data_IF_176296246470
#
_entry.id   IF_176296246470
#
_cell.length_a   1.000
_cell.length_b   1.000
_cell.length_c   1.000
_cell.angle_alpha   90.00
_cell.angle_beta   90.00
_cell.angle_gamma   90.00
#
_symmetry.space_group_name_H-M   'P 1'
#
loop_
_entity.id
_entity.type
_entity.pdbx_description
1 polymer ?
#
# COMPACT_ATOMS: atom_id res chain seq x y z
N UNK A 1 7.01 0.73 4.74
CA UNK A 1 7.24 -0.57 4.32
C UNK A 1 5.90 -1.18 4.37
N UNK A 2 5.99 -2.43 3.29
CA UNK A 2 4.47 -2.83 3.37
C UNK A 2 4.60 -4.23 4.05
N UNK A 3 3.20 -5.32 4.73
CA UNK A 3 3.19 -6.09 5.05
C UNK A 3 4.27 -7.34 4.75
N UNK A 4 4.78 -7.00 3.36
CA UNK A 4 5.69 -8.18 2.95
C UNK A 4 6.37 -9.12 3.78
N UNK A 5 6.16 -10.14 3.79
CA UNK A 5 7.68 -10.74 4.51
C UNK A 5 8.50 -11.55 3.00
N UNK A 6 9.97 -11.75 3.59
CA UNK A 6 10.74 -12.28 2.46
C UNK A 6 11.13 -13.61 3.00
N UNK A 7 10.55 -14.22 2.57
CA UNK A 7 10.59 -15.66 2.80
C UNK A 7 11.78 -16.55 2.00
N UNK A 8 12.43 -17.59 2.74
CA UNK A 8 13.55 -18.16 1.92
C UNK A 8 14.59 -17.55 1.20
N UNK A 9 14.64 -16.06 1.34
CA UNK A 9 15.60 -15.00 1.15
C UNK A 9 17.44 -15.87 1.52
N UNK A 10 17.58 -15.66 0.63
CA UNK A 10 19.55 -15.45 1.01
C UNK A 10 19.30 -14.81 2.23
N UNK A 11 20.22 -16.04 3.75
CA UNK A 11 21.08 -14.94 4.68
C UNK A 11 21.52 -13.60 4.87
N UNK A 12 21.86 -13.28 3.34
CA UNK A 12 22.42 -11.89 2.77
C UNK A 12 21.72 -11.13 3.00
N UNK A 13 20.10 -11.20 2.44
CA UNK A 13 19.78 -10.01 2.73
C UNK A 13 18.63 -9.83 3.58
N UNK A 14 19.40 -10.81 5.15
CA UNK A 14 18.47 -10.12 6.55
C UNK A 14 17.85 -11.27 7.07
N UNK A 15 16.38 -10.95 7.71
CA UNK A 15 15.61 -11.65 8.40
C UNK A 15 13.98 -12.25 7.87
N UNK A 16 13.93 -13.79 7.74
CA UNK A 16 12.49 -13.51 7.31
C UNK A 16 11.36 -12.96 8.25
N UNK A 17 11.55 -11.76 8.34
CA UNK A 17 10.25 -10.36 9.11
C UNK A 17 9.77 -9.34 8.34
N UNK A 18 8.58 -9.37 8.66
CA UNK A 18 7.98 -8.11 7.64
C UNK A 18 8.84 -6.99 7.35
N UNK A 19 8.78 -6.47 6.14
CA UNK A 19 9.42 -5.29 6.00
C UNK A 19 9.64 -3.95 6.39
N UNK A 20 9.16 -3.85 7.47
CA UNK A 20 9.27 -2.73 8.27
C UNK A 20 10.24 -3.31 9.61
N UNK A 21 10.54 -4.22 9.84
CA UNK A 21 11.37 -5.35 10.93
C UNK A 21 13.05 -5.16 10.59
N UNK A 22 12.65 -5.68 8.90
CA UNK A 22 14.25 -5.91 8.04
C UNK A 22 15.15 -4.72 8.41
N UNK A 23 16.46 -4.95 9.30
CA UNK A 23 16.95 -3.92 9.24
C UNK A 23 18.17 -3.99 7.85
N UNK A 24 17.73 -4.93 7.12
CA UNK A 24 18.57 -5.02 5.85
C UNK A 24 18.24 -4.54 4.70
N UNK A 25 16.80 -3.94 5.12
CA UNK A 25 15.79 -3.18 3.72
C UNK A 25 15.93 -1.77 4.18
N UNK A 26 16.08 -1.57 5.06
CA UNK A 26 15.22 -0.73 5.67
C UNK A 26 17.00 0.55 5.76
N UNK A 27 17.71 -0.59 6.62
CA UNK A 27 18.90 0.29 7.15
C UNK A 27 20.18 0.21 6.31
N UNK A 28 20.69 -0.53 5.74
CA UNK A 28 21.69 -1.00 4.84
C UNK A 28 21.12 -0.84 3.87
N UNK A 29 20.37 -1.55 2.62
CA UNK A 29 19.97 -0.80 1.57
C UNK A 29 19.45 0.54 1.60
N UNK A 30 18.75 0.67 1.88
CA UNK A 30 17.90 1.99 1.40
C UNK A 30 18.26 2.84 2.13
N UNK A 31 18.78 2.71 3.53
CA UNK A 31 19.46 4.34 3.75
C UNK A 31 20.86 4.65 3.55
N UNK A 32 21.75 3.17 3.98
CA UNK A 32 22.78 3.53 3.37
C UNK A 32 23.84 3.79 2.04
N UNK A 33 23.06 2.55 1.07
CA UNK A 33 23.81 2.47 -0.01
C UNK A 33 22.60 3.23 -0.75
N UNK A 34 21.47 3.42 -0.74
CA UNK A 34 20.77 4.36 -1.62
C UNK A 34 20.92 5.80 -1.29
N UNK A 35 21.08 6.01 0.00
CA UNK A 35 21.29 7.12 0.80
C UNK A 35 20.10 8.40 0.84
N UNK A 36 18.78 7.42 0.71
CA UNK A 36 17.33 7.72 0.96
C UNK A 36 16.87 8.30 2.83
N UNK A 37 17.46 9.81 2.50
CA UNK A 37 17.04 10.59 4.07
C UNK A 37 15.52 11.06 3.57
N UNK A 38 14.74 10.49 3.40
CA UNK A 38 13.31 11.13 3.68
C UNK A 38 12.57 9.55 5.12
N UNK A 39 11.71 10.44 4.82
CA UNK A 39 10.85 9.61 6.08
C UNK A 39 10.17 7.88 5.79
N UNK A 40 10.56 7.29 6.49
CA UNK A 40 10.24 5.73 6.21
C UNK A 40 8.86 5.62 7.22
N UNK A 41 7.65 5.80 6.51
CA UNK A 41 6.75 5.33 7.40
C UNK A 41 6.05 3.79 7.28
N UNK A 42 5.63 3.12 8.57
CA UNK A 42 4.84 1.95 8.68
C UNK A 42 3.68 1.66 7.61
N UNK A 43 3.63 0.27 7.03
CA UNK A 43 2.20 0.71 7.12
C UNK A 43 0.75 0.44 8.12
N UNK A 44 -0.19 0.23 7.95
CA UNK A 44 -1.13 0.05 9.14
C UNK A 44 -0.82 -0.77 10.30
N UNK A 45 -0.81 -0.76 11.17
CA UNK A 45 -0.68 -2.20 12.68
C UNK A 45 0.22 -2.95 12.96
N UNK A 46 1.26 -2.64 11.85
CA UNK A 46 2.43 -3.72 11.71
C UNK A 46 3.16 -4.18 13.27
N UNK A 47 2.44 -3.29 14.15
CA UNK A 47 3.17 -3.80 15.43
C UNK A 47 2.00 -4.13 16.88
N UNK A 48 0.74 -4.09 16.01
CA UNK A 48 -0.17 -5.28 16.94
C UNK A 48 -0.26 -6.48 16.63
N UNK A 49 -0.92 -6.92 18.01
CA UNK A 49 -1.01 -8.61 17.89
C UNK A 49 -1.61 -8.84 16.74
N UNK A 50 -1.43 -10.13 16.69
CA UNK A 50 -2.27 -10.75 15.30
C UNK A 50 -3.30 -11.51 16.02
N UNK A 51 -4.56 -11.79 15.80
CA UNK A 51 -5.84 -12.16 16.24
C UNK A 51 -6.44 -11.47 17.58
N UNK A 52 -6.13 -10.33 16.57
CA UNK A 52 -7.67 -9.23 17.72
C UNK A 52 -9.05 -9.22 16.98
N UNK A 53 -9.89 -9.40 17.89
CA UNK A 53 -11.11 -9.24 16.92
C UNK A 53 -11.58 -8.77 16.25
N UNK A 54 -12.82 -9.77 15.69
CA UNK A 54 -13.12 -8.56 14.57
C UNK A 54 -13.47 -6.75 14.27
N UNK A 55 -13.75 -6.48 15.81
CA UNK A 55 -13.82 -5.12 15.76
C UNK A 55 -12.56 -4.09 15.59
N UNK A 56 -11.53 -4.49 15.98
CA UNK A 56 -9.97 -4.42 16.04
C UNK A 56 -9.58 -4.80 14.63
N UNK A 57 -8.60 -3.48 14.15
CA UNK A 57 -7.56 -4.19 12.85
C UNK A 57 -6.41 -4.89 13.34
N UNK A 58 -6.64 -6.03 12.25
CA UNK A 58 -5.92 -7.22 13.18
C UNK A 58 -4.35 -6.81 12.66
N UNK A 59 -3.38 -7.25 14.05
CA UNK A 59 -1.62 -6.34 13.50
C UNK A 59 -1.32 -7.61 12.42
N UNK A 60 -0.38 -7.14 12.06
CA UNK A 60 0.68 -8.14 10.90
C UNK A 60 1.90 -7.67 11.33
N UNK A 61 2.05 -8.25 12.54
CA UNK A 61 3.87 -8.22 13.20
C UNK A 61 4.54 -9.71 12.44
N UNK A 62 4.20 -10.19 11.31
CA UNK A 62 4.78 -11.36 10.84
C UNK A 62 6.41 -11.22 11.01
N UNK A 63 6.48 -12.76 11.42
CA UNK A 63 7.84 -12.92 11.58
C UNK A 63 8.44 -12.39 13.03
N UNK A 64 7.48 -11.60 13.71
CA UNK A 64 7.67 -10.85 15.26
C UNK A 64 6.59 -11.20 16.20
N UNK A 65 5.73 -12.04 15.48
CA UNK A 65 5.02 -12.62 16.86
C UNK A 65 5.03 -12.94 18.01
N UNK A 66 6.40 -13.26 18.52
CA UNK A 66 6.94 -14.05 19.65
C UNK A 66 7.23 -12.58 20.11
N UNK A 67 7.75 -11.61 19.80
CA UNK A 67 7.69 -10.17 20.01
C UNK A 67 6.40 -9.64 21.52
N UNK A 68 7.12 -8.54 22.00
CA UNK A 68 6.04 -7.56 22.60
C UNK A 68 6.05 -6.73 21.51
N UNK A 69 4.52 -5.69 22.00
CA UNK A 69 4.21 -4.23 21.01
C UNK A 69 5.41 -3.76 21.14
N UNK A 70 6.04 -3.19 22.48
CA UNK A 70 7.22 -2.42 22.63
C UNK A 70 8.76 -3.02 21.87
N UNK A 71 8.62 -4.17 22.16
CA UNK A 71 9.58 -4.66 20.85
C UNK A 71 9.88 -4.63 19.65
N UNK A 72 8.64 -5.02 19.01
CA UNK A 72 8.45 -4.66 17.48
C UNK A 72 8.37 -3.05 17.25
N UNK A 73 8.18 -2.27 18.30
CA UNK A 73 8.51 -0.81 17.62
C UNK A 73 10.04 -0.59 18.28
N UNK A 74 10.81 -1.27 18.79
CA UNK A 74 12.32 -1.32 19.14
C UNK A 74 13.03 -1.66 18.04
N UNK A 75 12.86 -2.63 17.22
CA UNK A 75 13.02 -3.34 16.23
C UNK A 75 13.04 -2.45 15.05
N UNK A 76 11.84 -2.14 14.75
CA UNK A 76 11.52 -1.16 13.49
C UNK A 76 12.46 0.00 13.52
N UNK A 77 12.13 0.61 14.81
CA UNK A 77 13.01 2.10 14.95
C UNK A 77 14.79 1.23 14.90
N UNK A 78 15.65 0.16 15.33
CA UNK A 78 16.72 -0.36 14.75
C UNK A 78 17.21 -0.44 13.35
N UNK A 79 15.77 -1.14 12.92
CA UNK A 79 15.68 -0.75 11.17
C UNK A 79 15.75 0.21 10.26
N UNK A 80 15.20 1.40 10.78
CA UNK A 80 15.32 2.75 10.45
C UNK A 80 13.90 3.61 10.22
N UNK A 81 13.09 2.94 10.60
CA UNK A 81 11.56 3.59 10.88
C UNK A 81 11.51 4.78 11.47
N UNK A 82 10.89 6.15 11.16
CA UNK A 82 10.45 7.18 11.41
C UNK A 82 9.45 7.52 12.35
N UNK A 83 8.39 6.62 11.63
CA UNK A 83 6.55 7.31 11.65
C UNK A 83 6.17 5.18 11.84
N UNK A 84 5.78 5.45 12.59
CA UNK A 84 4.73 4.09 12.65
C UNK A 84 2.45 4.61 12.03
N UNK A 85 2.63 3.68 11.32
CA UNK A 85 1.55 4.56 10.44
C UNK A 85 -0.04 3.40 11.13
N UNK A 86 -0.96 3.89 11.23
CA UNK A 86 -2.39 3.81 12.23
C UNK A 86 -2.24 3.46 13.52
N UNK A 87 -0.72 3.83 14.13
CA UNK A 87 -0.90 3.72 15.52
C UNK A 87 -1.02 4.62 16.03
N UNK A 88 -1.68 5.24 17.24
CA UNK A 88 -2.11 6.00 18.26
C UNK A 88 -1.60 6.37 19.49
N UNK A 89 -1.23 4.98 19.82
CA UNK A 89 -0.45 4.88 21.10
C UNK A 89 0.76 4.95 21.28
N UNK A 90 1.36 6.28 21.88
CA UNK A 90 2.28 6.55 22.64
C UNK A 90 3.27 5.58 23.23
N UNK A 91 2.49 5.15 24.27
CA UNK A 91 3.20 4.18 25.15
C UNK A 91 4.34 3.01 24.62
N UNK A 92 3.99 2.22 23.86
CA UNK A 92 4.77 1.36 23.38
C UNK A 92 6.53 2.04 22.60
N UNK A 93 6.29 3.04 22.21
CA UNK A 93 6.92 4.29 21.58
C UNK A 93 7.97 4.38 22.83
N UNK A 94 7.21 5.15 23.96
CA UNK A 94 8.02 5.47 24.64
C UNK A 94 8.75 4.39 25.67
N UNK A 95 8.48 3.20 25.75
CA UNK A 95 9.07 2.09 26.14
C UNK A 95 10.21 1.50 24.88
N UNK A 96 9.88 1.56 23.61
CA UNK A 96 11.07 1.47 22.80
C UNK A 96 11.96 2.25 22.89
N UNK A 97 11.72 3.66 23.32
CA UNK A 97 12.93 4.65 23.60
C UNK A 97 14.02 4.65 24.60
N UNK A 98 13.36 3.54 26.17
CA UNK A 98 13.98 2.99 27.41
C UNK A 98 14.60 1.79 26.52
N UNK A 99 14.24 1.42 25.83
CA UNK A 99 15.22 0.05 25.41
C UNK A 99 16.34 0.57 24.32
N UNK A 100 16.29 1.39 23.90
CA UNK A 100 17.25 2.15 22.97
C UNK A 100 18.60 2.60 24.05
N UNK A 101 18.05 3.21 25.23
CA UNK A 101 19.13 3.52 25.89
C UNK A 101 18.95 2.54 26.51
N UNK A 102 19.01 1.61 27.06
CA UNK A 102 19.26 0.25 27.49
C UNK A 102 20.65 -0.47 26.60
N UNK A 103 19.91 -0.21 25.55
CA UNK A 103 21.09 -0.87 24.08
C UNK A 103 21.89 -0.32 23.52
N UNK A 104 22.23 0.75 23.71
CA UNK A 104 22.99 1.80 22.88
C UNK A 104 23.25 3.36 23.92
N UNK A 105 22.65 3.24 25.08
CA UNK A 105 22.94 4.58 25.47
C UNK A 105 21.63 5.82 25.28
N UNK A 106 22.08 6.72 26.71
CA UNK A 106 20.42 7.84 26.21
C UNK A 106 21.10 8.91 24.75
N UNK A 107 22.21 9.13 24.70
CA UNK A 107 22.96 10.13 23.57
C UNK A 107 22.35 9.55 22.17
N UNK A 108 22.85 8.08 21.92
CA UNK A 108 22.48 7.69 20.42
C UNK A 108 20.88 7.21 20.45
N UNK A 109 20.06 6.96 21.74
CA UNK A 109 18.80 6.63 21.49
C UNK A 109 18.05 8.30 21.36
N UNK A 110 18.54 9.20 21.96
CA UNK A 110 18.26 10.59 21.38
C UNK A 110 18.28 11.09 20.33
N UNK A 111 19.40 10.55 19.28
CA UNK A 111 19.85 11.17 18.52
C UNK A 111 18.79 10.54 17.47
N UNK A 112 18.70 9.23 17.81
CA UNK A 112 17.97 8.56 16.77
C UNK A 112 16.67 8.96 16.96
N UNK A 113 16.05 9.83 17.78
CA UNK A 113 14.84 10.02 17.79
C UNK A 113 14.39 11.46 17.05
N UNK A 114 15.89 12.42 17.44
CA UNK A 114 15.88 13.82 16.76
C UNK A 114 15.93 13.70 15.37
N UNK A 115 16.42 12.74 14.58
CA UNK A 115 17.03 12.06 13.12
C UNK A 115 15.28 11.81 12.69
N UNK A 116 14.64 11.40 13.17
CA UNK A 116 13.18 10.94 12.64
C UNK A 116 12.19 12.17 12.56
N UNK A 117 12.39 12.93 13.87
CA UNK A 117 11.88 14.36 13.94
C UNK A 117 11.95 15.24 13.03
N UNK A 118 13.84 15.22 12.81
CA UNK A 118 13.72 16.32 11.58
C UNK A 118 13.40 15.78 10.53
N UNK A 119 12.79 14.72 9.86
CA UNK A 119 13.00 13.99 8.79
C UNK A 119 11.14 14.48 8.44
N UNK A 120 10.63 13.91 10.11
CA UNK A 120 9.02 14.24 9.93
C UNK A 120 8.81 16.11 9.54
N UNK A 121 9.40 16.65 10.46
CA UNK A 121 9.41 18.00 10.50
C UNK A 121 10.20 18.65 8.65
N UNK A 122 11.40 18.05 8.36
CA UNK A 122 11.26 18.71 6.51
C UNK A 122 10.37 18.60 5.79
N UNK A 123 9.60 17.53 5.30
CA UNK A 123 8.84 17.57 4.81
C UNK A 123 7.36 18.45 5.00
N UNK A 124 7.22 19.18 6.23
CA UNK A 124 6.27 20.07 6.28
C UNK A 124 6.83 21.67 5.66
N UNK A 125 8.35 21.84 6.02
CA UNK A 125 8.40 22.99 5.88
C UNK A 125 8.98 22.53 4.24
N UNK A 126 9.14 21.71 3.38
CA UNK A 126 9.16 21.40 2.12
C UNK A 126 8.02 21.60 1.20
N UNK A 127 6.99 21.35 1.80
CA UNK A 127 5.58 21.85 1.57
C UNK A 127 5.03 23.04 1.81
N UNK A 128 5.85 24.07 1.94
CA UNK A 128 5.36 25.06 3.14
C UNK A 128 4.04 25.17 3.80
N UNK A 129 4.02 23.88 4.50
CA UNK A 129 2.73 24.28 5.28
C UNK A 129 3.15 25.45 6.55
N UNK A 130 3.95 25.61 6.88
CA UNK A 130 4.14 26.76 7.98
C UNK A 130 3.90 28.14 7.56
N UNK A 131 4.09 28.69 6.17
CA UNK A 131 3.78 29.35 5.21
C UNK A 131 2.41 29.26 5.06
N UNK A 132 1.81 28.33 4.42
CA UNK A 132 0.35 28.69 3.86
C UNK A 132 -0.05 27.17 3.78
N UNK A 133 -1.11 26.81 5.25
CA UNK A 133 -0.98 25.27 5.35
C UNK A 133 -3.04 25.52 4.67
N UNK A 134 -2.69 26.11 3.89
CA UNK A 134 -4.69 26.10 3.14
C UNK A 134 -3.69 25.89 1.52
N UNK A 135 -4.98 24.83 0.65
CA UNK A 135 -4.88 25.20 -0.78
C UNK A 135 -5.85 26.52 -1.05
N UNK A 136 -5.57 26.77 -2.40
CA UNK A 136 -6.20 27.67 -3.45
C UNK A 136 -7.19 26.55 -3.34
N UNK A 137 -8.57 26.79 -3.74
CA UNK A 137 -10.03 26.15 -4.46
C UNK A 137 -9.79 26.58 -5.63
N UNK A 138 -9.81 27.51 -6.20
CA UNK A 138 -9.83 27.51 -7.91
C UNK A 138 -8.26 27.06 -8.49
N UNK A 139 -7.53 27.17 -7.73
CA UNK A 139 -6.18 26.30 -8.44
C UNK A 139 -6.56 24.77 -8.13
N UNK A 140 -7.01 24.41 -7.64
CA UNK A 140 -6.98 23.54 -6.95
C UNK A 140 -8.24 22.43 -8.02
N UNK A 141 -9.12 23.08 -7.90
CA UNK A 141 -10.66 22.99 -9.13
C UNK A 141 -10.19 22.57 -10.55
N UNK A 142 -9.22 23.35 -10.96
CA UNK A 142 -8.64 23.56 -12.35
C UNK A 142 -7.26 22.46 -12.21
N UNK A 143 -6.62 22.23 -11.46
CA UNK A 143 -5.42 21.20 -11.39
C UNK A 143 -6.30 19.51 -11.53
N UNK A 144 -7.31 19.61 -10.85
CA UNK A 144 -7.48 18.41 -10.08
C UNK A 144 -8.70 17.27 -10.99
N UNK A 145 -7.78 16.59 -12.07
CA UNK A 145 -8.52 16.38 -12.74
C UNK A 145 -9.42 16.78 -14.07
N UNK A 146 -8.09 17.83 -14.50
CA UNK A 146 -7.94 18.69 -15.78
C UNK A 146 -7.76 17.40 -16.86
N UNK A 147 -8.43 18.09 -18.29
CA UNK A 147 -7.97 17.59 -19.26
C UNK A 147 -6.83 16.88 -19.61
N UNK A 148 -5.61 17.56 -19.31
CA UNK A 148 -4.35 17.28 -19.56
C UNK A 148 -4.00 15.80 -18.53
N UNK A 149 -4.36 15.95 -17.59
CA UNK A 149 -4.00 14.88 -16.24
C UNK A 149 -4.70 13.86 -16.79
N UNK A 150 -5.96 13.77 -17.32
CA UNK A 150 -7.12 12.78 -17.70
C UNK A 150 -6.49 11.89 -18.29
N UNK A 151 -5.85 12.95 -19.77
CA UNK A 151 -5.63 12.48 -21.11
C UNK A 151 -4.55 11.26 -20.70
N UNK A 152 -3.38 11.55 -19.68
CA UNK A 152 -2.16 11.56 -19.70
C UNK A 152 -2.36 10.25 -18.81
N UNK A 153 -3.43 9.62 -18.16
CA UNK A 153 -3.77 8.72 -17.05
C UNK A 153 -4.29 7.52 -17.96
N UNK A 154 -5.47 8.08 -18.67
CA UNK A 154 -5.63 7.36 -20.18
C UNK A 154 -4.79 6.65 -20.77
N UNK A 155 -3.94 7.38 -21.36
CA UNK A 155 -2.89 6.63 -21.90
C UNK A 155 -1.86 5.83 -21.58
N UNK A 156 -1.77 5.93 -20.02
CA UNK A 156 -1.00 5.44 -19.07
C UNK A 156 -1.70 3.69 -19.51
N UNK A 157 -3.08 3.78 -18.92
CA UNK A 157 -3.93 2.55 -18.60
C UNK A 157 -3.55 2.24 -20.33
N UNK A 158 -3.81 2.47 -20.96
CA UNK A 158 -3.59 1.94 -22.23
C UNK A 158 -2.15 1.40 -22.69
N UNK A 159 -1.27 1.98 -22.00
CA UNK A 159 0.27 1.49 -22.06
C UNK A 159 0.56 -0.08 -21.09
N UNK A 160 -0.45 -0.16 -19.93
CA UNK A 160 -0.58 -1.02 -18.95
C UNK A 160 -1.09 -2.22 -19.97
N UNK A 161 -2.14 -2.32 -20.96
CA UNK A 161 -2.72 -3.26 -21.23
C UNK A 161 -1.90 -4.75 -22.12
N UNK A 162 -1.77 -5.45 -21.57
CA UNK A 162 -0.84 -6.47 -21.87
C UNK A 162 -1.37 -7.86 -22.59
N UNK A 163 -1.59 -8.28 -24.21
CA UNK A 163 -2.08 -9.14 -24.55
C UNK A 163 -1.12 -9.98 -24.13
N UNK A 164 -1.55 -11.24 -23.30
CA UNK A 164 -1.37 -12.62 -23.12
C UNK A 164 -1.05 -13.53 -24.61
N UNK A 165 -2.42 -13.44 -24.91
CA UNK A 165 -2.70 -14.65 -26.04
C UNK A 165 -4.05 -14.09 -27.03
N UNK A 166 -3.53 -14.15 -28.56
CA UNK A 166 -4.88 -13.79 -29.32
C UNK A 166 -4.63 -15.12 -30.33
N UNK A 167 -4.95 -16.27 -30.04
CA UNK A 167 -4.62 -17.51 -31.23
C UNK A 167 -5.89 -17.12 -32.08
N UNK A 168 -5.27 -17.09 -33.27
CA UNK A 168 -6.44 -17.04 -34.40
C UNK A 168 -6.53 -15.37 -34.89
N UNK A 169 -5.90 -14.82 -34.53
CA UNK A 169 -6.09 -13.30 -34.36
C UNK A 169 -7.33 -12.60 -34.24
N UNK A 170 -8.57 -13.35 -33.42
CA UNK A 170 -9.86 -12.79 -32.93
C UNK A 170 -9.44 -11.30 -32.58
N UNK A 171 -8.50 -10.75 -31.62
CA UNK A 171 -8.83 -9.31 -31.52
C UNK A 171 -7.68 -8.53 -32.80
N UNK A 172 -8.20 -6.88 -32.45
CA UNK A 172 -9.13 -6.33 -32.40
C UNK A 172 -10.69 -6.74 -33.00
N UNK A 173 -11.51 -7.03 -32.27
CA UNK A 173 -13.25 -7.43 -32.23
C UNK A 173 -13.52 -6.28 -33.15
N UNK A 174 -14.05 -6.81 -34.47
CA UNK A 174 -15.18 -5.48 -35.08
C UNK A 174 -16.07 -5.19 -34.58
N UNK A 175 -16.70 -3.71 -34.77
CA UNK A 175 -17.98 -3.21 -34.08
C UNK A 175 -18.75 -3.63 -34.87
N UNK A 176 -19.87 -3.13 -33.55
CA UNK A 176 -21.45 -4.13 -34.01
C UNK A 176 -21.30 -5.81 -33.99
N UNK A 177 -20.67 -6.39 -33.88
CA UNK A 177 -20.89 -7.97 -33.62
C UNK A 177 -21.60 -7.82 -32.09
N UNK A 178 -21.92 -9.39 -31.90
CA UNK A 178 -22.70 -9.81 -30.96
C UNK A 178 -21.90 -9.94 -29.72
N UNK A 179 -22.15 -9.09 -28.56
CA UNK A 179 -20.92 -9.94 -27.33
C UNK A 179 -21.76 -10.00 -26.23
N UNK A 180 -21.49 -11.48 -25.89
CA UNK A 180 -21.84 -11.63 -24.05
C UNK A 180 -20.98 -11.03 -23.24
N UNK A 181 -21.57 -10.72 -22.05
CA UNK A 181 -20.65 -10.16 -20.90
C UNK A 181 -21.49 -10.64 -19.46
N UNK A 182 -20.50 -11.77 -19.21
CA UNK A 182 -21.66 -12.32 -18.22
C UNK A 182 -21.16 -11.11 -16.58
N UNK A 183 -22.28 -11.66 -15.90
CA UNK A 183 -22.14 -10.76 -14.53
C UNK A 183 -21.35 -12.14 -13.65
N UNK A 184 -20.57 -11.39 -12.90
CA UNK A 184 -19.68 -11.92 -11.97
C UNK A 184 -20.59 -12.05 -10.59
N UNK A 185 -20.11 -13.51 -10.17
CA UNK A 185 -20.65 -13.52 -9.21
C UNK A 185 -19.54 -14.01 -8.15
N UNK A 186 -19.32 -13.08 -6.90
CA UNK A 186 -18.38 -13.15 -6.16
C UNK A 186 -18.79 -13.34 -4.77
N UNK A 187 -18.57 -14.94 -4.32
CA UNK A 187 -18.53 -15.08 -2.81
C UNK A 187 -18.08 -14.30 -1.62
N UNK A 188 -18.76 -14.40 -1.14
CA UNK A 188 -18.05 -13.80 0.66
C UNK A 188 -16.81 -13.66 0.88
N UNK A 189 -16.17 -13.20 1.30
CA UNK A 189 -14.74 -13.48 1.89
C UNK A 189 -14.27 -12.14 2.45
N UNK A 190 -13.20 -12.02 3.52
CA UNK A 190 -13.22 -11.83 4.47
C UNK A 190 -11.89 -10.03 3.52
N UNK A 191 -12.86 -9.29 3.91
CA UNK A 191 -12.08 -7.74 3.60
C UNK A 191 -10.42 -7.90 4.71
N UNK A 192 -9.55 -6.91 3.43
CA UNK A 192 -8.41 -6.83 4.18
C UNK A 192 -8.27 -6.21 5.81
N UNK A 193 -9.62 -5.85 6.28
CA UNK A 193 -10.06 -5.19 7.49
C UNK A 193 -10.49 -6.55 8.39
N UNK A 194 -10.43 -7.69 7.77
CA UNK A 194 -11.65 -8.78 8.30
C UNK A 194 -12.79 -8.98 8.61
N UNK A 195 -13.78 -7.95 7.55
CA UNK A 195 -15.14 -7.79 7.82
C UNK A 195 -15.70 -9.14 6.60
N UNK A 196 -16.80 -9.30 7.00
CA UNK A 196 -17.19 -10.29 5.91
C UNK A 196 -18.03 -9.22 4.71
N UNK A 197 -17.69 -9.60 3.37
CA UNK A 197 -18.25 -8.49 2.51
C UNK A 197 -19.37 -8.86 1.46
N UNK A 198 -19.97 -10.02 1.84
CA UNK A 198 -21.59 -10.71 1.81
C UNK A 198 -21.18 -11.31 0.06
N UNK A 199 -21.81 -11.95 0.08
CA UNK A 199 -22.07 -12.61 -1.21
C UNK A 199 -22.67 -11.37 -2.64
N UNK A 200 -21.87 -11.40 -3.77
CA UNK A 200 -22.32 -10.27 -4.97
C UNK A 200 -22.14 -10.63 -5.71
N UNK A 201 -23.23 -10.25 -6.55
CA UNK A 201 -23.43 -10.57 -8.63
C UNK A 201 -23.52 -9.04 -8.87
N UNK A 202 -22.14 -9.41 -9.08
CA UNK A 202 -21.95 -7.76 -10.33
C UNK A 202 -21.96 -7.65 -11.78
N UNK A 203 -22.21 -6.66 -12.00
CA UNK A 203 -22.34 -6.56 -13.68
C UNK A 203 -21.10 -5.77 -13.60
N UNK A 204 -20.15 -6.74 -15.05
CA UNK A 204 -18.98 -5.50 -15.24
C UNK A 204 -19.40 -3.92 -15.21
N UNK A 205 -18.40 -3.21 -14.61
CA UNK A 205 -18.48 -1.87 -15.57
C UNK A 205 -18.36 -1.67 -16.80
N UNK A 206 -17.24 -2.05 -17.13
CA UNK A 206 -17.01 -2.14 -19.18
C UNK A 206 -18.40 -2.49 -19.55
N UNK A 207 -19.77 -3.04 -19.20
CA UNK A 207 -20.53 -3.22 -20.30
C UNK A 207 -21.29 -1.91 -20.65
N UNK A 208 -21.28 -1.38 -20.27
CA UNK A 208 -22.02 0.40 -20.61
C UNK A 208 -21.01 0.98 -21.60
N UNK A 209 -19.90 0.44 -21.93
CA UNK A 209 -18.89 0.86 -22.91
C UNK A 209 -18.72 0.16 -23.71
N UNK A 210 -18.80 -1.58 -23.54
CA UNK A 210 -18.74 -2.15 -24.61
C UNK A 210 -19.85 -1.84 -25.25
N UNK A 211 -21.33 -1.56 -25.10
CA UNK A 211 -22.48 -1.21 -25.60
C UNK A 211 -22.54 -0.17 -26.59
N UNK A 212 -21.51 1.01 -26.44
CA UNK A 212 -21.63 2.07 -27.54
C UNK A 212 -21.00 1.49 -28.69
N UNK A 213 -19.90 0.13 -29.15
CA UNK A 213 -19.17 -0.79 -30.34
C UNK A 213 -19.57 -1.55 -30.61
N UNK A 214 -20.90 -2.46 -29.31
CA UNK A 214 -21.01 -4.09 -29.57
C UNK A 214 -22.26 -3.62 -29.21
N UNK A 215 -23.46 -4.90 -29.94
CA UNK A 215 -24.26 -5.25 -29.41
C UNK A 215 -24.54 -6.06 -28.39
N UNK A 216 -25.01 -5.85 -27.06
CA UNK A 216 -24.57 -6.44 -26.02
C UNK A 216 -25.93 -7.53 -26.19
N UNK A 217 -25.46 -8.92 -25.46
CA UNK A 217 -26.91 -10.24 -25.70
C UNK A 217 -26.64 -10.73 -24.35
N UNK A 218 -27.85 -11.27 -23.93
CA UNK A 218 -27.77 -12.11 -23.04
C UNK A 218 -27.42 -13.68 -22.59
N UNK A 219 -27.46 -14.13 -23.58
CA UNK A 219 -26.81 -15.51 -23.46
C UNK A 219 -25.59 -15.36 -24.15
N UNK A 220 -24.79 -16.93 -24.05
CA UNK A 220 -23.78 -16.87 -25.13
C UNK A 220 -23.89 -17.51 -26.17
N UNK A 221 -25.31 -18.06 -26.67
CA UNK A 221 -25.52 -18.57 -27.65
C UNK A 221 -26.02 -18.04 -28.56
N UNK A 222 -26.26 -16.51 -28.64
CA UNK A 222 -26.69 -15.50 -29.52
C UNK A 222 -25.35 -14.75 -29.48
N UNK A 223 -24.23 -14.98 -29.10
CA UNK A 223 -22.81 -14.20 -29.31
C UNK A 223 -22.15 -14.48 -30.18
N UNK A 224 -21.49 -13.79 -31.19
CA UNK A 224 -20.08 -13.67 -32.04
C UNK A 224 -18.88 -14.22 -31.06
N UNK A 225 -18.68 -13.36 -29.53
CA UNK A 225 -17.92 -13.75 -28.73
C UNK A 225 -18.40 -13.38 -27.35
N UNK A 226 -17.47 -13.44 -26.46
CA UNK A 226 -17.82 -13.52 -25.08
C UNK A 226 -16.70 -13.45 -24.42
#
# INVERSE_FOLDING_TARGET
>A
PYYTISTDVDKTYGENVGNSFNKYLIGDLLRDELHYDGVVCTDWGITHDTGRTEEEFAGKCWGVEHLTEAERHFKALVAGVDQFGGNNDVAPVLEAYRMLCEAYGEKAAEERFRRSGYRLLLNIFRTGLFENPYLDLEKSMQTVGCPEFVEKGYRSQLRSITMLKNKGGVLPLESGIKVYVPDRFIRSYLNFMSFPTGDKKITPAGKRSLAKKFTIVDTPEEADAA
#
